data_IF_634988940478
#
_entry.id   IF_634988940478
#
_cell.length_a   1.000
_cell.length_b   1.000
_cell.length_c   1.000
_cell.angle_alpha   90.00
_cell.angle_beta   90.00
_cell.angle_gamma   90.00
#
_symmetry.space_group_name_H-M   'P 1'
#
loop_
_entity.id
_entity.type
_entity.pdbx_description
1 polymer ?
#
# COMPACT_ATOMS: atom_id res chain seq x y z
N UNK A 1 1.05 27.43 3.00
CA UNK A 1 2.41 27.56 2.51
C UNK A 1 2.48 27.06 0.71
N UNK A 2 3.08 27.81 0.08
CA UNK A 2 3.35 27.66 -1.18
C UNK A 2 4.42 27.90 -1.66
N UNK A 3 5.55 27.48 -2.60
CA UNK A 3 6.28 28.21 -3.20
C UNK A 3 5.98 28.13 -5.22
N UNK A 4 7.04 29.37 -5.58
CA UNK A 4 6.41 30.21 -6.48
C UNK A 4 6.60 28.98 -7.55
N UNK A 5 5.85 29.49 -9.00
CA UNK A 5 6.61 29.08 -10.00
C UNK A 5 7.05 29.37 -10.66
N UNK A 6 8.42 28.42 -11.42
CA UNK A 6 9.51 28.86 -12.30
C UNK A 6 9.35 28.91 -13.76
N UNK A 7 9.43 29.34 -14.70
CA UNK A 7 9.23 29.53 -15.93
C UNK A 7 10.19 28.88 -17.13
N UNK A 8 11.91 28.98 -16.35
CA UNK A 8 13.02 28.14 -16.83
C UNK A 8 13.70 27.79 -15.55
N UNK A 9 13.84 26.67 -15.19
CA UNK A 9 14.80 26.08 -13.81
C UNK A 9 13.68 25.37 -13.64
N UNK A 10 13.94 25.17 -11.71
CA UNK A 10 13.25 24.07 -11.34
C UNK A 10 12.46 24.83 -9.99
N UNK A 11 11.21 24.64 -9.98
CA UNK A 11 10.49 25.14 -8.67
C UNK A 11 11.13 24.93 -7.39
N UNK A 12 10.56 26.00 -6.59
CA UNK A 12 10.84 25.71 -4.93
C UNK A 12 10.75 24.03 -4.19
N UNK A 13 11.20 24.22 -3.09
CA UNK A 13 11.03 23.31 -2.51
C UNK A 13 10.12 23.45 -1.00
N UNK A 14 9.31 22.81 -0.74
CA UNK A 14 8.72 22.59 0.88
C UNK A 14 9.40 21.72 1.75
N UNK A 15 10.01 21.99 2.60
CA UNK A 15 10.32 20.61 3.83
C UNK A 15 9.79 21.09 5.09
N UNK A 16 9.22 20.46 5.53
CA UNK A 16 8.75 19.82 6.83
C UNK A 16 8.96 18.89 7.65
N UNK A 17 10.05 19.20 8.67
CA UNK A 17 10.70 18.49 9.47
C UNK A 17 10.52 18.70 11.11
N UNK A 18 10.81 17.49 11.90
CA UNK A 18 10.44 17.95 13.33
C UNK A 18 12.18 17.50 14.07
N UNK A 19 12.61 18.10 14.74
CA UNK A 19 13.73 17.99 15.63
C UNK A 19 14.01 16.64 16.67
N UNK A 20 15.26 16.02 16.30
CA UNK A 20 15.65 14.76 16.95
C UNK A 20 15.96 15.09 18.13
N UNK A 21 15.38 13.37 19.07
CA UNK A 21 15.66 14.22 20.11
C UNK A 21 17.36 12.95 20.65
N UNK A 22 17.66 12.97 21.42
CA UNK A 22 18.92 12.35 21.89
C UNK A 22 18.67 11.44 23.14
N UNK A 23 17.79 11.79 23.82
CA UNK A 23 17.73 10.81 25.63
C UNK A 23 15.93 10.83 25.09
N UNK A 24 14.94 10.92 24.22
CA UNK A 24 13.21 10.67 24.39
C UNK A 24 12.97 9.91 22.98
N UNK A 25 12.07 10.16 22.89
CA UNK A 25 11.21 9.39 21.63
C UNK A 25 11.42 10.76 20.83
N UNK A 26 11.21 10.68 19.39
CA UNK A 26 11.24 11.61 18.52
C UNK A 26 10.04 12.29 18.49
N UNK A 27 10.33 13.74 17.75
CA UNK A 27 8.55 14.63 17.62
C UNK A 27 7.75 13.86 16.50
N UNK A 28 6.56 14.85 16.63
CA UNK A 28 5.44 13.76 15.30
C UNK A 28 4.98 14.72 14.63
N UNK A 29 5.04 14.27 13.57
CA UNK A 29 3.95 15.45 12.54
C UNK A 29 2.66 14.60 12.01
N UNK A 30 1.72 15.37 12.49
CA UNK A 30 0.59 14.93 12.75
C UNK A 30 -0.31 15.99 11.00
N UNK A 31 -1.00 15.67 10.20
CA UNK A 31 -1.48 16.22 9.07
C UNK A 31 -3.24 15.84 9.47
N UNK A 32 -3.75 16.36 9.76
CA UNK A 32 -5.27 16.20 10.17
C UNK A 32 -6.20 17.49 8.97
N UNK A 33 -7.42 16.52 8.20
CA UNK A 33 -8.55 17.25 7.83
C UNK A 33 -9.68 17.74 8.61
N UNK A 34 -10.22 18.68 8.70
CA UNK A 34 -11.42 19.00 9.75
C UNK A 34 -12.45 18.33 9.52
N UNK A 35 -12.87 17.87 11.06
CA UNK A 35 -14.04 17.34 11.42
C UNK A 35 -15.70 18.38 10.99
N UNK A 36 -16.35 17.87 10.49
CA UNK A 36 -17.53 18.28 10.65
C UNK A 36 -18.83 17.33 11.11
N UNK A 37 -19.81 17.94 12.18
CA UNK A 37 -20.61 17.19 12.68
C UNK A 37 -21.80 17.23 12.07
N UNK A 38 -22.36 18.17 11.01
CA UNK A 38 -23.50 17.87 9.95
C UNK A 38 -23.35 17.49 8.71
N UNK A 39 -22.12 17.29 8.03
CA UNK A 39 -21.62 17.06 6.59
C UNK A 39 -20.66 16.19 6.62
N UNK A 40 -20.15 15.69 5.24
CA UNK A 40 -18.92 15.20 5.09
C UNK A 40 -17.73 16.30 5.77
N UNK A 41 -16.74 15.11 6.24
CA UNK A 41 -15.47 15.79 6.68
C UNK A 41 -14.63 16.17 5.56
N UNK A 42 -13.68 16.60 6.21
CA UNK A 42 -12.49 17.11 5.19
C UNK A 42 -11.71 16.37 4.34
N UNK A 43 -11.12 16.82 3.30
CA UNK A 43 -10.15 15.78 2.41
C UNK A 43 -8.18 16.11 2.90
N UNK A 44 -8.08 15.02 2.79
CA UNK A 44 -6.26 14.86 2.55
C UNK A 44 -5.79 14.25 1.16
N UNK A 45 -5.46 15.04 0.86
CA UNK A 45 -4.94 14.71 -1.09
C UNK A 45 -3.47 14.70 -0.47
N UNK A 46 -3.07 13.84 -1.37
CA UNK A 46 -1.27 14.04 -1.63
C UNK A 46 -0.96 13.27 -2.97
N UNK A 47 -0.78 14.11 -3.79
CA UNK A 47 -0.25 14.40 -5.62
C UNK A 47 1.02 14.57 -5.88
N UNK A 48 1.63 13.94 -6.62
CA UNK A 48 2.82 13.86 -7.40
C UNK A 48 2.74 15.25 -8.19
N UNK A 49 4.22 15.52 -8.56
CA UNK A 49 3.70 16.56 -9.95
C UNK A 49 3.74 15.84 -10.92
N UNK A 50 2.83 16.21 -12.27
CA UNK A 50 2.46 15.99 -13.65
C UNK A 50 4.19 16.54 -14.57
N UNK A 51 4.16 15.06 -15.14
CA UNK A 51 5.57 15.85 -16.31
C UNK A 51 4.56 15.71 -17.65
N UNK A 52 4.29 16.73 -18.40
CA UNK A 52 4.25 17.28 -19.53
C UNK A 52 4.59 16.38 -20.69
N UNK A 53 6.04 16.67 -20.74
CA UNK A 53 6.93 15.66 -21.56
C UNK A 53 7.81 14.30 -21.23
N UNK A 54 7.64 14.01 -19.99
CA UNK A 54 8.24 12.96 -19.49
C UNK A 54 7.14 12.31 -18.15
N UNK A 55 8.42 11.69 -17.00
CA UNK A 55 7.08 10.92 -16.28
C UNK A 55 7.45 12.27 -14.92
N UNK A 56 6.05 11.58 -14.54
CA UNK A 56 5.79 12.15 -13.56
C UNK A 56 6.61 11.79 -12.19
N UNK A 57 6.53 12.80 -11.15
CA UNK A 57 7.13 12.45 -9.70
C UNK A 57 6.39 11.21 -8.95
N UNK A 58 7.55 10.67 -7.83
CA UNK A 58 6.82 9.64 -6.91
C UNK A 58 6.08 9.93 -5.73
N UNK A 59 5.44 9.33 -5.82
CA UNK A 59 4.99 9.80 -3.71
C UNK A 59 5.33 8.05 -2.98
N UNK A 60 6.27 8.61 -2.13
CA UNK A 60 6.82 7.91 -0.91
C UNK A 60 6.55 7.82 0.27
N UNK A 61 5.91 6.13 0.38
CA UNK A 61 5.52 6.16 2.34
C UNK A 61 5.99 5.42 2.68
N UNK A 62 7.19 5.48 3.42
CA UNK A 62 7.77 4.24 4.25
C UNK A 62 8.08 5.09 5.59
N UNK A 63 8.10 3.54 6.45
CA UNK A 63 8.91 3.20 7.99
C UNK A 63 10.37 3.60 7.35
N UNK A 64 11.30 4.13 8.88
CA UNK A 64 12.74 3.91 8.01
C UNK A 64 12.70 2.94 9.14
N UNK A 65 14.77 2.55 9.14
CA UNK A 65 15.02 1.23 9.37
C UNK A 65 14.97 1.39 10.58
N UNK A 66 14.64 0.07 11.71
CA UNK A 66 15.43 -0.18 12.84
C UNK A 66 16.73 0.17 13.24
N UNK A 67 16.73 0.45 14.93
CA UNK A 67 18.39 0.37 15.11
C UNK A 67 18.51 -0.84 15.02
N UNK A 68 20.15 -0.89 15.83
CA UNK A 68 20.65 -2.29 15.93
C UNK A 68 19.68 -3.15 16.94
N UNK A 69 19.09 -3.06 17.73
CA UNK A 69 18.15 -3.75 18.70
C UNK A 69 16.57 -3.35 18.23
N UNK A 70 16.22 -2.89 17.31
CA UNK A 70 14.76 -2.17 17.25
C UNK A 70 14.27 -2.58 15.90
N UNK A 71 13.41 -2.80 16.30
CA UNK A 71 12.45 -3.34 14.78
C UNK A 71 11.64 -2.05 13.93
N UNK A 72 11.36 -2.10 12.82
CA UNK A 72 11.12 -0.95 11.96
C UNK A 72 10.04 -0.38 12.62
N UNK A 73 9.29 0.85 12.36
CA UNK A 73 7.93 1.16 12.48
C UNK A 73 6.92 0.62 11.23
N UNK A 74 5.40 0.11 11.67
CA UNK A 74 4.25 -0.12 10.91
C UNK A 74 4.06 0.91 10.09
N UNK A 75 3.28 0.45 8.90
CA UNK A 75 2.74 1.51 7.90
C UNK A 75 1.38 1.08 7.91
N UNK A 76 0.13 1.72 8.53
CA UNK A 76 -1.26 1.18 8.43
C UNK A 76 -1.76 1.85 7.18
N UNK A 77 -3.02 1.15 6.47
CA UNK A 77 -3.71 2.24 5.37
C UNK A 77 -4.79 1.37 5.90
N UNK A 78 -6.09 2.06 6.58
CA UNK A 78 -7.32 1.78 6.59
C UNK A 78 -8.36 3.08 7.08
N UNK A 79 -9.85 1.95 6.48
CA UNK A 79 -10.57 3.19 6.80
C UNK A 79 -11.52 3.37 7.97
N UNK A 80 -12.02 3.57 8.53
CA UNK A 80 -12.54 4.14 9.87
C UNK A 80 -13.66 3.17 9.71
N UNK A 81 -14.46 3.13 10.98
CA UNK A 81 -15.53 1.98 11.40
C UNK A 81 -16.55 2.80 10.86
N UNK A 82 -17.71 2.06 10.53
CA UNK A 82 -19.01 2.97 10.22
C UNK A 82 -20.25 2.32 11.31
N UNK A 83 -21.44 3.24 12.27
CA UNK A 83 -22.34 2.20 12.94
C UNK A 83 -23.15 2.40 12.58
N UNK A 84 -24.17 2.84 11.13
CA UNK A 84 -25.26 2.69 10.95
C UNK A 84 -25.07 2.70 9.06
N UNK A 85 -24.11 2.78 8.44
CA UNK A 85 -23.67 2.69 7.12
C UNK A 85 -22.55 2.39 6.46
N UNK A 86 -22.06 1.80 5.47
CA UNK A 86 -20.87 0.97 4.93
C UNK A 86 -19.63 1.50 5.42
N UNK A 87 -18.62 1.33 5.36
CA UNK A 87 -17.27 1.55 5.67
C UNK A 87 -16.43 1.82 4.48
N UNK A 88 -15.57 2.76 4.56
CA UNK A 88 -15.00 3.33 3.41
C UNK A 88 -14.17 1.79 2.99
N UNK A 89 -13.71 2.45 1.15
CA UNK A 89 -13.04 1.09 0.77
C UNK A 89 -11.03 1.33 0.08
N UNK A 90 -10.40 0.93 0.19
CA UNK A 90 -9.09 1.13 -0.34
C UNK A 90 -9.17 0.31 -1.10
N UNK A 91 -8.49 1.35 -2.46
CA UNK A 91 -8.47 0.99 -3.37
C UNK A 91 -6.57 1.19 -3.94
N UNK A 92 -6.55 -0.03 -4.04
CA UNK A 92 -4.56 0.17 -4.80
C UNK A 92 -4.80 -0.39 -6.36
N UNK A 93 -4.14 0.47 -7.22
CA UNK A 93 -4.23 0.60 -8.59
C UNK A 93 -3.18 0.98 -9.80
N UNK A 94 -3.35 0.55 -10.83
CA UNK A 94 -2.29 1.17 -11.99
C UNK A 94 -2.91 1.68 -13.09
N UNK A 95 -2.71 3.01 -13.45
CA UNK A 95 -3.47 3.14 -14.49
C UNK A 95 -3.26 2.46 -15.63
N UNK A 96 -4.29 3.38 -16.54
CA UNK A 96 -4.15 2.73 -17.94
C UNK A 96 -2.84 3.54 -18.71
N UNK A 97 -2.70 2.39 -19.65
CA UNK A 97 -1.24 2.60 -20.36
C UNK A 97 -1.65 2.86 -21.63
N UNK A 98 -2.08 3.72 -23.05
CA UNK A 98 -2.59 3.72 -24.02
C UNK A 98 -1.52 2.74 -25.21
N UNK A 99 -0.01 3.50 -24.89
CA UNK A 99 0.70 2.99 -25.97
C UNK A 99 1.84 2.45 -25.15
N UNK A 100 1.81 1.42 -24.32
CA UNK A 100 2.62 1.54 -23.44
C UNK A 100 2.25 0.09 -22.36
N UNK A 101 2.98 -0.37 -21.31
CA UNK A 101 2.66 -1.51 -20.30
C UNK A 101 1.90 -0.80 -19.17
N UNK A 102 1.32 -1.72 -18.50
CA UNK A 102 0.34 -0.86 -17.47
C UNK A 102 1.87 -0.67 -15.94
N UNK A 103 1.46 -0.22 -15.29
CA UNK A 103 2.31 -0.82 -14.14
C UNK A 103 2.22 -2.05 -12.98
N UNK A 104 2.77 -2.53 -12.16
CA UNK A 104 2.69 -3.91 -11.62
C UNK A 104 2.18 -3.26 -10.21
N UNK A 105 1.74 -4.30 -9.45
CA UNK A 105 1.18 -4.30 -8.09
C UNK A 105 1.91 -5.47 -7.62
N UNK A 106 3.02 -4.94 -6.87
CA UNK A 106 3.88 -6.17 -6.04
C UNK A 106 3.92 -5.91 -4.59
N UNK A 107 3.15 -6.69 -3.89
CA UNK A 107 3.03 -7.54 -2.64
C UNK A 107 3.95 -8.36 -2.34
N UNK A 108 4.92 -8.14 -1.14
CA UNK A 108 6.41 -8.74 -0.86
C UNK A 108 6.67 -8.70 0.56
N UNK A 109 7.22 -9.97 1.39
CA UNK A 109 6.99 -9.98 2.59
C UNK A 109 9.03 -9.98 2.30
N UNK A 110 9.64 -9.49 3.21
CA UNK A 110 11.03 -9.31 3.33
C UNK A 110 11.61 -10.42 4.07
N UNK A 111 12.53 -11.39 3.72
CA UNK A 111 13.16 -12.31 3.70
C UNK A 111 14.06 -12.03 5.49
N UNK A 112 14.04 -13.12 6.34
CA UNK A 112 14.08 -13.10 7.79
C UNK A 112 15.88 -14.03 7.62
N UNK A 113 16.81 -13.79 8.71
CA UNK A 113 18.10 -14.67 8.64
C UNK A 113 17.44 -15.61 10.08
N UNK A 114 17.01 -15.19 10.54
CA UNK A 114 16.08 -15.96 12.17
C UNK A 114 14.97 -15.84 12.44
N UNK A 115 14.82 -16.98 13.00
CA UNK A 115 13.00 -17.00 13.35
C UNK A 115 12.17 -17.64 12.04
N UNK A 116 10.99 -17.41 11.94
CA UNK A 116 10.09 -18.04 10.75
C UNK A 116 10.04 -16.48 9.72
N UNK A 117 9.78 -17.06 8.54
CA UNK A 117 9.36 -15.70 7.54
C UNK A 117 8.07 -15.24 7.94
N UNK A 118 8.05 -13.92 7.35
CA UNK A 118 6.45 -13.39 7.53
C UNK A 118 5.57 -13.73 6.60
N UNK A 119 4.44 -13.70 7.06
CA UNK A 119 3.20 -13.34 6.00
C UNK A 119 2.39 -12.85 5.31
N UNK A 120 1.93 -13.42 4.06
CA UNK A 120 0.64 -12.25 3.63
C UNK A 120 -0.52 -13.12 3.70
N UNK A 121 -1.45 -12.45 4.94
CA UNK A 121 -2.39 -12.76 4.40
C UNK A 121 -3.77 -11.90 3.98
N UNK A 122 -4.69 -12.61 3.13
CA UNK A 122 -5.59 -12.29 2.74
C UNK A 122 -7.07 -13.06 3.08
N UNK A 123 -8.03 -12.07 3.73
CA UNK A 123 -9.50 -12.56 4.20
C UNK A 123 -10.39 -11.76 3.69
N UNK A 124 -11.52 -12.21 3.28
CA UNK A 124 -12.94 -11.79 2.97
C UNK A 124 -13.55 -10.87 4.53
N UNK A 125 -14.37 -10.04 4.46
CA UNK A 125 -15.02 -9.60 5.85
C UNK A 125 -16.49 -10.78 5.93
N UNK A 126 -16.71 -11.02 6.89
CA UNK A 126 -17.77 -11.61 7.58
C UNK A 126 -19.23 -11.38 7.65
N UNK A 127 -20.01 -11.98 7.22
CA UNK A 127 -21.19 -11.44 7.91
C UNK A 127 -22.27 -12.12 8.64
N UNK A 128 -23.08 -11.83 9.44
CA UNK A 128 -23.69 -12.41 10.60
C UNK A 128 -25.06 -12.62 10.03
N UNK A 129 -25.27 -11.91 8.93
CA UNK A 129 -27.31 -11.49 8.82
C UNK A 129 -26.82 -12.17 6.94
N UNK A 130 -26.34 -11.96 6.39
CA UNK A 130 -26.11 -12.34 4.73
C UNK A 130 -25.09 -13.00 4.56
N UNK A 131 -24.95 -13.43 3.25
CA UNK A 131 -23.45 -13.88 2.48
C UNK A 131 -22.21 -13.24 3.13
N UNK A 132 -21.15 -13.54 3.32
CA UNK A 132 -19.91 -13.43 3.53
C UNK A 132 -18.93 -12.60 2.26
N UNK A 133 -18.12 -11.72 2.23
CA UNK A 133 -17.54 -11.77 1.16
C UNK A 133 -16.93 -12.65 0.30
N UNK A 134 -16.17 -12.57 -1.13
CA UNK A 134 -15.46 -13.00 -1.68
C UNK A 134 -14.13 -12.75 -1.86
N UNK A 135 -13.19 -13.49 -1.79
CA UNK A 135 -12.23 -12.99 -2.86
C UNK A 135 -11.98 -13.58 -3.68
N UNK A 136 -11.54 -13.27 -4.75
CA UNK A 136 -11.26 -13.11 -6.18
C UNK A 136 -10.02 -13.09 -6.50
N UNK A 137 -9.62 -14.02 -7.37
CA UNK A 137 -7.97 -13.88 -8.28
C UNK A 137 -8.59 -14.32 -9.83
N UNK A 138 -7.87 -12.98 -10.97
CA UNK A 138 -8.29 -13.44 -12.05
C UNK A 138 -7.15 -12.98 -13.01
N UNK A 139 -6.45 -13.77 -14.01
CA UNK A 139 -5.50 -12.92 -14.71
C UNK A 139 -5.84 -12.10 -15.59
N UNK A 140 -5.37 -11.06 -16.63
CA UNK A 140 -5.89 -10.41 -17.44
C UNK A 140 -6.22 -11.48 -18.52
N UNK A 141 -6.92 -10.78 -19.29
CA UNK A 141 -7.16 -10.83 -20.60
C UNK A 141 -6.65 -10.37 -21.81
N UNK A 142 -6.33 -10.77 -22.91
CA UNK A 142 -5.90 -10.82 -24.19
C UNK A 142 -6.44 -10.89 -25.32
N UNK A 143 -6.95 -9.92 -25.94
CA UNK A 143 -7.48 -9.84 -27.10
C UNK A 143 -7.46 -10.48 -28.16
N UNK A 144 -5.97 -10.01 -28.74
CA UNK A 144 -5.31 -10.14 -30.13
C UNK A 144 -4.11 -11.26 -29.54
N UNK A 145 -4.24 -11.77 -28.26
CA UNK A 145 -3.42 -12.90 -28.30
C UNK A 145 -3.75 -13.43 -26.94
N UNK A 146 -2.44 -14.02 -26.37
CA UNK A 146 -3.25 -15.56 -25.17
C UNK A 146 -3.26 -14.22 -23.76
N UNK A 147 -4.19 -14.92 -22.72
CA UNK A 147 -4.62 -14.08 -21.86
C UNK A 147 -3.27 -14.74 -20.59
N UNK A 148 -2.89 -14.11 -19.93
CA UNK A 148 -2.45 -14.26 -18.59
C UNK A 148 -2.36 -15.30 -17.69
N UNK A 149 -1.34 -16.05 -16.69
CA UNK A 149 -1.84 -17.14 -16.14
C UNK A 149 -1.64 -16.53 -14.63
N UNK A 150 -2.90 -17.59 -13.61
CA UNK A 150 -2.81 -17.33 -12.57
C UNK A 150 -2.01 -18.52 -12.26
N UNK A 151 -0.30 -18.39 -11.01
CA UNK A 151 0.29 -19.41 -10.74
C UNK A 151 0.34 -19.61 -8.72
N UNK A 152 -0.44 -20.80 -8.64
CA UNK A 152 -0.19 -20.77 -7.04
C UNK A 152 0.70 -22.09 -6.62
N UNK A 153 2.05 -21.79 -6.23
CA UNK A 153 2.80 -22.85 -5.60
C UNK A 153 3.47 -22.64 -4.26
N UNK A 154 4.15 -23.68 -3.68
CA UNK A 154 4.71 -23.46 -2.65
C UNK A 154 6.24 -23.76 -2.93
N UNK A 155 7.28 -22.77 -2.48
CA UNK A 155 8.66 -22.90 -2.65
C UNK A 155 9.10 -24.43 -2.32
N UNK A 156 10.16 -24.58 -2.60
CA UNK A 156 10.90 -25.56 -2.43
C UNK A 156 11.50 -25.23 -0.74
N UNK A 157 11.72 -26.51 -0.13
CA UNK A 157 12.48 -26.72 1.26
C UNK A 157 13.49 -26.71 1.18
N UNK A 158 14.76 -26.28 2.03
CA UNK A 158 16.03 -26.19 2.24
C UNK A 158 16.44 -28.06 2.18
N UNK A 159 17.72 -28.04 3.11
CA UNK A 159 17.95 -29.68 2.55
C UNK A 159 17.18 -30.50 3.41
N UNK A 160 17.56 -29.74 5.16
CA UNK A 160 16.52 -30.43 5.78
C UNK A 160 15.17 -30.20 5.97
N UNK A 161 14.54 -29.75 5.40
CA UNK A 161 13.25 -29.45 5.49
C UNK A 161 11.93 -29.92 4.20
N UNK A 162 10.72 -30.42 4.79
CA UNK A 162 9.92 -30.35 3.21
C UNK A 162 9.25 -29.00 3.10
N UNK A 163 8.97 -29.25 1.39
CA UNK A 163 7.81 -27.98 0.66
C UNK A 163 6.79 -27.57 1.25
N UNK A 164 6.18 -26.69 1.68
CA UNK A 164 5.25 -26.10 2.72
C UNK A 164 3.69 -26.85 1.31
N UNK A 165 2.72 -27.30 1.77
CA UNK A 165 1.81 -27.98 1.67
C UNK A 165 0.07 -26.55 0.64
N UNK A 166 -0.17 -26.79 -0.14
CA UNK A 166 -1.13 -25.99 -0.91
C UNK A 166 -2.52 -26.94 -0.44
N UNK A 167 -3.22 -25.90 0.38
CA UNK A 167 -4.35 -26.69 0.70
C UNK A 167 -5.92 -25.63 0.04
N UNK A 168 -6.78 -26.49 -0.86
CA UNK A 168 -7.64 -25.98 -0.78
C UNK A 168 -8.84 -27.03 -0.40
N UNK A 169 -9.81 -26.18 0.06
CA UNK A 169 -11.10 -27.09 1.53
C UNK A 169 -12.29 -25.86 0.81
N UNK A 170 -13.07 -26.45 0.92
CA UNK A 170 -14.51 -25.97 1.03
C UNK A 170 -14.73 -25.99 2.83
N UNK A 171 -15.53 -25.10 3.37
CA UNK A 171 -16.10 -25.43 4.87
C UNK A 171 -17.21 -26.37 5.10
#
# INVERSE_FOLDING_TARGET
MGTGAATSGRGGMVVVTVGSGTSGVGGQVQIMAGRSTVHTGGLISLVSGEGAATSSGAVVIRSTNGGAAGASGALFFSTGTATSSNTGAVYLGTGVATSGRAGAIVVSVGSGTSGSGGQVHISAGRSTVLTGGAVRISSGEGTASSSGAVVIRSSNAGEAGVSGALFFNTG
#
